data_IF_296335607628
#
_entry.id   IF_296335607628
#
_cell.length_a   1.000
_cell.length_b   1.000
_cell.length_c   1.000
_cell.angle_alpha   90.00
_cell.angle_beta   90.00
_cell.angle_gamma   90.00
#
_symmetry.space_group_name_H-M   'P 1'
#
loop_
_entity.id
_entity.type
_entity.pdbx_description
1 polymer ?
#
# COMPACT_ATOMS: atom_id res chain seq x y z
N UNK A 1 -41.20 6.94 41.58
CA UNK A 1 -42.01 6.59 41.14
C UNK A 1 -43.70 6.86 42.00
N UNK A 2 -43.39 6.97 43.37
CA UNK A 2 -44.91 7.41 44.14
C UNK A 2 -45.44 8.59 43.47
N UNK A 3 -44.82 9.78 43.11
CA UNK A 3 -46.24 10.99 43.05
C UNK A 3 -46.55 10.65 41.67
N UNK A 4 -46.26 9.71 40.74
CA UNK A 4 -46.79 9.30 39.50
C UNK A 4 -48.03 8.76 39.82
N UNK A 5 -47.64 7.31 40.50
CA UNK A 5 -49.24 6.75 41.27
C UNK A 5 -49.94 7.12 41.73
N UNK A 6 -49.78 8.56 42.26
CA UNK A 6 -50.85 9.50 42.34
C UNK A 6 -51.69 10.08 41.74
N UNK A 7 -50.94 10.18 40.29
CA UNK A 7 -51.72 10.77 39.43
C UNK A 7 -52.30 9.71 38.23
N UNK A 8 -51.43 8.76 37.80
CA UNK A 8 -52.56 7.71 37.07
C UNK A 8 -53.00 6.68 37.32
N UNK A 9 -52.87 6.27 38.85
CA UNK A 9 -53.82 5.68 39.71
C UNK A 9 -53.54 4.21 39.60
N UNK A 10 -54.24 2.86 39.67
CA UNK A 10 -54.27 1.99 39.38
C UNK A 10 -54.13 0.92 37.93
N UNK A 11 -53.56 2.23 37.05
CA UNK A 11 -53.25 1.87 35.51
C UNK A 11 -51.79 2.28 35.11
N UNK A 12 -51.53 2.92 36.02
CA UNK A 12 -49.98 3.21 35.65
C UNK A 12 -49.09 2.18 35.43
N UNK A 13 -48.98 0.52 35.64
CA UNK A 13 -47.99 -0.32 35.48
C UNK A 13 -48.73 -1.00 34.05
N UNK A 14 -49.72 -0.94 33.88
CA UNK A 14 -50.44 -0.86 32.18
C UNK A 14 -49.55 0.08 31.03
N UNK A 15 -49.76 1.35 31.47
CA UNK A 15 -49.46 2.32 31.17
C UNK A 15 -47.93 3.01 30.81
N UNK A 16 -47.40 2.08 31.56
CA UNK A 16 -45.95 2.15 31.69
C UNK A 16 -45.55 0.66 30.67
N UNK A 17 -46.19 -0.04 30.66
CA UNK A 17 -45.65 -0.96 30.03
C UNK A 17 -46.25 -1.01 28.60
N UNK A 18 -47.76 0.05 28.50
CA UNK A 18 -47.84 0.84 27.16
C UNK A 18 -46.68 1.55 26.17
N UNK A 19 -46.36 2.26 26.94
CA UNK A 19 -45.07 3.49 26.75
C UNK A 19 -43.77 2.61 26.66
N UNK A 20 -43.14 1.66 27.55
CA UNK A 20 -42.39 0.60 27.11
C UNK A 20 -42.21 0.02 25.86
N UNK A 21 -43.76 -0.26 25.50
CA UNK A 21 -43.46 -1.30 24.29
C UNK A 21 -43.73 -0.02 22.97
N UNK A 22 -43.77 0.71 23.44
CA UNK A 22 -44.01 1.88 22.06
C UNK A 22 -42.43 2.43 21.89
N UNK A 23 -41.32 2.53 23.00
CA UNK A 23 -40.64 3.47 22.90
C UNK A 23 -39.46 2.50 22.23
N UNK A 24 -39.41 1.31 22.78
CA UNK A 24 -38.66 0.09 22.34
C UNK A 24 -39.30 -0.15 20.73
N UNK A 25 -40.72 0.18 20.23
CA UNK A 25 -40.77 0.09 18.67
C UNK A 25 -40.33 1.45 17.63
N UNK A 26 -40.02 2.62 18.45
CA UNK A 26 -39.40 3.83 17.96
C UNK A 26 -38.00 3.79 17.41
N UNK A 27 -37.71 2.93 16.56
CA UNK A 27 -36.72 2.65 15.46
C UNK A 27 -36.47 3.83 14.79
N UNK A 28 -34.62 4.51 15.58
CA UNK A 28 -34.06 5.28 14.52
C UNK A 28 -34.13 5.23 12.78
N UNK A 29 -34.20 5.65 11.89
CA UNK A 29 -33.99 6.07 10.73
C UNK A 29 -33.19 5.03 10.22
N UNK A 30 -34.06 4.38 9.09
CA UNK A 30 -33.55 3.02 8.24
C UNK A 30 -32.26 2.56 8.29
N UNK A 31 -31.58 1.89 9.05
CA UNK A 31 -30.12 1.15 9.26
C UNK A 31 -29.56 1.26 10.55
N UNK A 32 -29.91 2.09 11.67
CA UNK A 32 -29.28 2.15 12.96
C UNK A 32 -29.93 0.97 13.82
N UNK A 33 -28.87 0.33 14.96
CA UNK A 33 -29.93 -0.83 15.63
C UNK A 33 -30.56 -0.16 16.83
N UNK A 34 -32.02 -0.60 17.16
CA UNK A 34 -32.68 0.14 18.02
C UNK A 34 -31.74 0.06 19.59
N UNK A 35 -31.87 1.36 20.12
CA UNK A 35 -31.17 0.86 21.20
C UNK A 35 -32.27 1.36 22.32
N UNK A 36 -31.99 0.82 23.91
CA UNK A 36 -32.64 1.08 24.91
C UNK A 36 -32.77 2.75 25.41
N UNK A 37 -31.93 2.66 25.12
CA UNK A 37 -31.17 4.36 25.39
C UNK A 37 -32.46 5.21 25.96
N UNK A 38 -33.09 5.73 24.94
CA UNK A 38 -34.13 6.15 24.99
C UNK A 38 -35.17 5.75 26.43
N UNK A 39 -35.54 4.46 26.30
CA UNK A 39 -36.40 3.60 27.81
C UNK A 39 -35.95 4.15 28.86
N UNK A 40 -34.39 3.89 28.81
CA UNK A 40 -33.54 3.22 29.57
C UNK A 40 -33.38 4.89 30.65
N UNK A 41 -32.90 5.98 29.79
CA UNK A 41 -33.30 7.33 30.45
C UNK A 41 -34.16 7.75 30.99
N UNK A 42 -35.45 7.60 30.47
CA UNK A 42 -36.79 7.62 30.63
C UNK A 42 -36.98 6.96 32.42
N UNK A 43 -36.58 5.85 32.54
CA UNK A 43 -36.88 5.15 33.62
C UNK A 43 -35.94 5.33 34.78
N UNK A 44 -34.50 5.80 34.74
CA UNK A 44 -33.66 6.55 35.35
C UNK A 44 -32.63 5.10 35.60
N UNK A 45 -32.74 4.10 34.52
CA UNK A 45 -32.35 3.32 34.50
C UNK A 45 -30.41 3.50 33.95
N UNK A 46 -30.23 4.16 33.16
CA UNK A 46 -28.87 5.19 32.95
C UNK A 46 -28.14 5.69 34.33
N UNK A 47 -29.00 5.94 35.88
CA UNK A 47 -28.50 6.66 36.61
C UNK A 47 -28.10 5.34 37.67
N UNK A 48 -28.49 3.97 37.86
CA UNK A 48 -28.12 3.29 37.92
C UNK A 48 -27.66 1.84 37.74
N UNK A 49 -26.30 1.64 38.53
CA UNK A 49 -25.10 0.45 37.55
C UNK A 49 -25.21 -0.67 38.58
N UNK A 50 -26.28 -1.74 37.79
CA UNK A 50 -26.68 -2.67 38.65
C UNK A 50 -24.99 -4.13 38.52
N UNK A 51 -25.23 -5.17 39.09
CA UNK A 51 -23.95 -6.64 38.90
C UNK A 51 -24.65 -6.98 38.10
N UNK A 52 -25.96 -6.98 37.47
CA UNK A 52 -25.99 -8.03 36.12
C UNK A 52 -25.40 -6.87 34.76
N UNK A 53 -24.84 -5.77 34.63
CA UNK A 53 -24.62 -5.29 33.95
C UNK A 53 -22.97 -5.17 34.11
N UNK A 54 -22.05 -5.74 35.00
CA UNK A 54 -21.11 -6.00 35.40
C UNK A 54 -20.72 -7.96 34.51
N UNK A 55 -22.38 -8.10 34.53
CA UNK A 55 -21.91 -10.07 33.73
C UNK A 55 -22.15 -9.93 32.38
N UNK A 56 -22.78 -8.81 31.66
CA UNK A 56 -23.19 -8.76 30.23
C UNK A 56 -24.02 -9.42 30.26
N UNK A 57 -25.02 -10.08 30.99
CA UNK A 57 -26.36 -11.10 30.48
C UNK A 57 -27.24 -10.61 29.05
N UNK A 58 -27.58 -11.26 28.43
CA UNK A 58 -28.19 -11.35 27.17
C UNK A 58 -29.44 -10.27 27.59
N UNK A 59 -30.35 -10.21 28.70
CA UNK A 59 -31.53 -8.90 28.61
C UNK A 59 -30.88 -7.75 29.03
N UNK A 60 -29.46 -7.09 29.30
CA UNK A 60 -28.73 -5.72 29.33
C UNK A 60 -28.28 -5.25 28.27
N UNK A 61 -27.83 -6.12 26.62
CA UNK A 61 -27.55 -5.50 25.61
C UNK A 61 -28.37 -4.48 25.20
N UNK A 62 -27.38 -3.33 25.55
CA UNK A 62 -27.94 -1.81 24.87
C UNK A 62 -28.41 -2.05 23.02
N UNK A 63 -28.38 -3.07 22.50
CA UNK A 63 -28.91 -3.42 20.88
C UNK A 63 -30.00 -4.17 21.22
N UNK A 64 -31.16 -4.23 21.10
CA UNK A 64 -32.63 -4.79 20.71
C UNK A 64 -32.41 -5.98 20.06
N UNK A 65 -32.91 -7.29 20.04
CA UNK A 65 -32.87 -8.43 19.45
C UNK A 65 -33.11 -7.87 17.93
N UNK A 66 -32.94 -8.87 16.94
CA UNK A 66 -33.08 -7.96 15.26
C UNK A 66 -34.71 -8.33 15.39
N UNK A 67 -35.16 -7.32 15.40
CA UNK A 67 -36.77 -7.25 15.20
C UNK A 67 -37.58 -7.94 13.58
N UNK A 68 -38.55 -8.56 13.78
CA UNK A 68 -39.22 -9.52 12.73
C UNK A 68 -39.21 -8.75 11.34
N UNK A 69 -38.94 -7.51 11.26
CA UNK A 69 -38.92 -6.26 9.51
C UNK A 69 -37.27 -6.71 9.33
N UNK A 70 -36.59 -6.71 10.48
CA UNK A 70 -34.88 -7.27 10.18
C UNK A 70 -34.96 -8.42 9.63
N UNK A 71 -35.84 -9.37 10.69
CA UNK A 71 -35.73 -11.15 10.19
C UNK A 71 -36.44 -10.70 8.51
N UNK A 72 -37.28 -10.08 8.92
CA UNK A 72 -38.09 -10.63 7.02
C UNK A 72 -37.06 -9.64 5.84
N UNK A 73 -36.75 -8.89 6.37
CA UNK A 73 -35.40 -7.87 5.44
C UNK A 73 -34.24 -8.60 5.14
N UNK A 74 -33.62 -9.58 6.12
CA UNK A 74 -32.53 -10.70 5.70
C UNK A 74 -33.18 -11.85 4.90
N UNK A 75 -34.71 -12.25 5.59
CA UNK A 75 -35.09 -13.49 4.54
C UNK A 75 -35.50 -12.89 3.01
N UNK A 76 -35.68 -11.88 2.95
CA UNK A 76 -36.48 -11.05 1.24
C UNK A 76 -35.15 -10.69 0.77
N UNK A 77 -34.23 -10.67 1.22
CA UNK A 77 -32.52 -10.45 0.45
C UNK A 77 -32.99 -8.46 0.46
N UNK A 78 -33.45 -8.05 1.57
CA UNK A 78 -33.25 -6.67 1.93
C UNK A 78 -32.78 -6.25 2.59
N UNK A 79 -31.94 -6.87 3.04
CA UNK A 79 -30.82 -6.45 4.20
C UNK A 79 -29.63 -5.66 3.41
N UNK A 80 -29.77 -4.16 3.76
CA UNK A 80 -28.21 -3.32 3.54
C UNK A 80 -27.22 -4.30 3.37
N UNK A 81 -26.63 -4.28 2.08
CA UNK A 81 -25.59 -4.95 1.95
C UNK A 81 -24.65 -4.04 2.66
N UNK A 82 -23.59 -4.42 3.24
CA UNK A 82 -22.11 -3.65 4.00
C UNK A 82 -21.89 -2.50 3.84
N UNK A 83 -22.01 -1.51 4.54
CA UNK A 83 -21.54 -0.05 3.59
C UNK A 83 -20.20 -0.60 2.65
N UNK A 84 -19.52 0.07 2.03
CA UNK A 84 -18.82 -0.48 0.95
C UNK A 84 -17.56 -0.06 1.93
N UNK A 85 -16.52 -0.54 2.00
CA UNK A 85 -15.12 -0.22 3.27
C UNK A 85 -13.99 -0.01 1.81
N UNK A 86 -13.51 0.68 2.62
CA UNK A 86 -12.64 0.91 1.43
C UNK A 86 -11.78 0.00 1.86
N UNK A 87 -10.57 -1.00 0.44
CA UNK A 87 -9.46 -1.35 1.09
C UNK A 87 -8.02 -0.88 0.74
N UNK A 88 -7.22 -1.14 1.10
CA UNK A 88 -5.68 -0.96 -0.04
C UNK A 88 -5.03 -2.20 -0.04
N UNK A 89 -4.68 -2.64 -1.56
CA UNK A 89 -3.93 -3.62 -2.34
C UNK A 89 -2.45 -2.85 -2.41
N UNK A 90 -1.41 -3.66 -2.35
CA UNK A 90 -0.21 -3.41 -2.98
C UNK A 90 -0.03 -4.36 -4.08
N UNK A 91 0.01 -3.83 -5.06
CA UNK A 91 -0.02 -4.48 -6.34
C UNK A 91 1.02 -4.40 -7.45
N UNK A 92 2.10 -5.60 -7.15
CA UNK A 92 3.35 -5.57 -7.65
C UNK A 92 3.10 -6.09 -9.35
N UNK A 93 4.28 -5.39 -10.23
CA UNK A 93 4.72 -6.09 -11.24
C UNK A 93 3.80 -4.78 -12.45
N UNK A 94 3.26 -3.85 -12.13
CA UNK A 94 3.01 -2.64 -12.68
C UNK A 94 4.66 -1.85 -13.15
N UNK A 95 4.68 -1.59 -14.58
CA UNK A 95 5.62 -1.15 -15.12
C UNK A 95 5.33 0.08 -15.92
N UNK A 96 4.05 0.86 -15.92
CA UNK A 96 3.85 1.76 -17.12
C UNK A 96 2.57 2.43 -16.72
N UNK A 97 1.82 3.75 -17.09
CA UNK A 97 0.61 4.17 -17.53
C UNK A 97 -0.54 2.78 -18.19
N UNK A 98 0.07 1.92 -18.55
CA UNK A 98 -0.66 0.49 -19.57
C UNK A 98 -1.40 0.51 -18.67
N UNK A 99 -0.08 -0.61 -17.84
CA UNK A 99 -0.28 -1.52 -16.57
C UNK A 99 -1.43 -1.03 -16.01
N UNK A 100 -1.22 0.35 -14.93
CA UNK A 100 -2.38 1.10 -14.26
C UNK A 100 -3.69 0.86 -14.98
N UNK A 101 -3.59 1.44 -16.22
CA UNK A 101 -5.16 0.99 -17.03
C UNK A 101 -6.14 -0.05 -17.20
N UNK A 102 -4.66 -0.84 -17.75
CA UNK A 102 -5.32 -2.65 -17.63
C UNK A 102 -5.70 -3.03 -16.17
N UNK A 103 -5.15 -2.64 -14.60
CA UNK A 103 -4.97 -2.92 -13.64
C UNK A 103 -6.42 -2.43 -13.18
N UNK A 104 -6.59 -1.11 -13.97
CA UNK A 104 -8.07 0.04 -13.11
C UNK A 104 -9.31 -1.16 -13.78
N UNK A 105 -9.17 -1.56 -14.90
CA UNK A 105 -9.88 -2.15 -15.41
C UNK A 105 -10.46 -3.48 -15.40
N UNK A 106 -9.54 -4.14 -14.60
CA UNK A 106 -9.66 -5.50 -14.12
C UNK A 106 -10.14 -5.47 -13.06
N UNK A 107 -9.52 -4.11 -11.65
CA UNK A 107 -10.51 -4.20 -10.61
C UNK A 107 -12.48 -3.51 -11.18
N UNK A 108 -12.49 -2.45 -11.80
CA UNK A 108 -13.87 -2.21 -12.40
C UNK A 108 -14.63 -3.27 -12.71
N UNK A 109 -14.55 -4.65 -12.94
CA UNK A 109 -14.77 -5.08 -14.03
C UNK A 109 -15.25 -6.66 -12.70
N UNK A 110 -14.88 -6.40 -11.67
CA UNK A 110 -15.15 -7.30 -10.66
C UNK A 110 -16.57 -7.03 -9.92
N UNK A 111 -17.67 -8.09 -9.82
CA UNK A 111 -18.63 -7.60 -9.13
C UNK A 111 -18.33 -7.35 -7.24
N UNK A 112 -19.10 -6.08 -7.09
CA UNK A 112 -18.84 -5.68 -5.79
C UNK A 112 -17.98 -4.40 -5.45
N UNK A 113 -17.29 -4.43 -6.69
CA UNK A 113 -16.03 -3.11 -6.70
C UNK A 113 -16.80 -1.75 -7.23
N UNK A 114 -17.26 -0.79 -6.28
CA UNK A 114 -17.82 0.70 -6.88
C UNK A 114 -16.73 1.93 -7.91
N UNK A 115 -15.87 1.70 -6.84
CA UNK A 115 -14.38 2.39 -7.32
C UNK A 115 -12.72 1.89 -7.43
N UNK A 116 -12.53 2.13 -7.98
CA UNK A 116 -10.60 1.64 -7.73
C UNK A 116 -10.04 2.84 -8.05
N UNK A 117 -8.75 3.18 -7.97
CA UNK A 117 -7.72 3.85 -8.00
C UNK A 117 -6.79 3.44 -7.80
N UNK A 118 -5.96 3.56 -8.78
CA UNK A 118 -4.30 2.79 -8.36
C UNK A 118 -3.19 3.82 -9.22
N UNK A 119 -1.89 3.62 -8.08
CA UNK A 119 -1.21 4.48 -8.16
C UNK A 119 0.32 3.94 -8.25
N UNK A 120 0.84 3.98 -9.31
CA UNK A 120 1.82 3.76 -9.95
C UNK A 120 3.18 3.58 -9.21
N UNK A 121 3.33 4.94 -8.42
CA UNK A 121 4.40 5.34 -8.01
C UNK A 121 4.36 4.45 -6.78
N UNK A 122 3.65 4.36 -5.75
CA UNK A 122 3.09 3.78 -4.50
C UNK A 122 3.09 1.89 -4.62
N UNK A 123 2.77 1.61 -6.25
CA UNK A 123 2.51 0.47 -6.37
C UNK A 123 1.52 -0.41 -5.67
N UNK A 124 0.78 0.67 -5.42
CA UNK A 124 -0.53 0.17 -4.98
C UNK A 124 -1.74 0.18 -5.48
N UNK A 125 -3.44 0.11 -4.80
CA UNK A 125 -4.80 0.33 -5.88
C UNK A 125 -5.37 0.39 -4.41
N UNK A 126 -5.74 1.51 -4.34
CA UNK A 126 -7.53 1.65 -3.54
C UNK A 126 -8.85 1.39 -4.13
N UNK A 127 -9.17 0.48 -3.73
CA UNK A 127 -11.07 0.12 -4.03
C UNK A 127 -11.81 0.31 -2.93
N UNK A 128 -12.98 0.69 -3.27
CA UNK A 128 -14.21 0.65 -2.81
C UNK A 128 -14.90 -1.13 -2.97
N UNK A 129 -15.19 -1.71 -2.21
CA UNK A 129 -15.50 -3.39 -1.86
C UNK A 129 -16.61 -3.36 -0.91
N UNK A 130 -17.53 -3.94 -1.66
CA UNK A 130 -18.90 -4.65 -1.06
C UNK A 130 -18.83 -5.27 -0.21
N UNK A 131 -17.48 -6.23 0.01
CA UNK A 131 -17.90 -7.60 1.06
C UNK A 131 -16.67 -8.12 0.94
N UNK A 132 -15.90 -8.68 1.72
CA UNK A 132 -14.25 -9.61 2.17
C UNK A 132 -14.15 -9.97 0.52
N UNK A 133 -15.28 -10.84 0.07
CA UNK A 133 -15.60 -11.88 -0.88
C UNK A 133 -15.19 -11.43 -2.43
N UNK A 134 -15.58 -10.15 -3.03
CA UNK A 134 -15.62 -8.95 -3.65
C UNK A 134 -13.61 -8.91 -3.80
N UNK A 135 -13.00 -8.33 -2.58
CA UNK A 135 -11.61 -8.01 -2.58
C UNK A 135 -10.58 -9.54 -2.93
N UNK A 136 -11.31 -10.56 -2.53
CA UNK A 136 -10.76 -11.59 -2.66
C UNK A 136 -10.77 -12.11 -4.07
N UNK A 137 -11.55 -11.89 -5.09
CA UNK A 137 -12.05 -11.95 -6.18
C UNK A 137 -11.12 -11.00 -7.17
N UNK A 138 -11.42 -9.76 -6.75
CA UNK A 138 -10.12 -9.15 -7.29
C UNK A 138 -8.98 -9.10 -7.15
N UNK A 139 -8.35 -9.83 -5.94
CA UNK A 139 -7.00 -9.94 -5.59
C UNK A 139 -6.70 -11.22 -6.68
N UNK A 140 -7.73 -12.32 -6.94
CA UNK A 140 -7.61 -13.29 -8.36
C UNK A 140 -7.15 -13.08 -9.15
N UNK A 141 -8.43 -12.09 -9.68
CA UNK A 141 -8.48 -11.27 -11.09
C UNK A 141 -7.56 -10.93 -11.73
N UNK A 142 -6.92 -9.88 -10.56
CA UNK A 142 -5.01 -9.48 -10.55
C UNK A 142 -4.09 -10.48 -10.80
N UNK A 143 -3.89 -10.84 -9.87
CA UNK A 143 -3.35 -12.35 -10.31
C UNK A 143 -3.52 -12.96 -11.53
N UNK A 144 -4.63 -13.30 -11.96
CA UNK A 144 -4.81 -13.93 -13.70
C UNK A 144 -4.55 -13.08 -14.37
N UNK A 145 -4.81 -11.88 -14.33
CA UNK A 145 -4.19 -11.05 -15.32
C UNK A 145 -2.29 -10.35 -15.23
N UNK A 146 -1.92 -11.09 -14.65
CA UNK A 146 -0.48 -11.10 -14.50
C UNK A 146 0.20 -9.77 -12.74
N UNK A 147 -0.88 -9.16 -12.14
CA UNK A 147 -0.18 -7.80 -11.08
C UNK A 147 -0.68 -9.19 -9.64
N UNK A 148 0.46 -9.83 -9.76
CA UNK A 148 0.24 -10.02 -8.34
C UNK A 148 -0.16 -9.05 -7.45
N UNK A 149 -1.09 -9.31 -6.12
CA UNK A 149 -1.34 -8.41 -5.61
C UNK A 149 -1.63 -9.08 -3.93
N UNK A 150 -1.39 -8.00 -3.23
CA UNK A 150 -1.28 -8.77 -1.62
C UNK A 150 -2.57 -7.76 -0.66
N UNK A 151 -3.54 -8.17 0.09
CA UNK A 151 -4.25 -7.17 0.87
C UNK A 151 -3.63 -6.53 1.48
N UNK A 152 -3.51 -5.16 1.62
CA UNK A 152 -2.16 -4.37 3.00
C UNK A 152 -2.82 -4.34 4.26
N UNK A 153 -2.58 -4.95 5.42
CA UNK A 153 -3.01 -4.80 6.33
C UNK A 153 -3.54 -3.73 6.94
N UNK A 154 -4.14 -3.65 7.48
CA UNK A 154 -4.84 -2.51 8.85
C UNK A 154 -3.70 -2.07 9.67
N UNK A 155 -3.02 -2.72 9.92
CA UNK A 155 -2.70 -3.02 11.22
C UNK A 155 -1.05 -2.53 11.62
N UNK A 156 -0.54 -1.73 12.24
CA UNK A 156 0.79 -1.54 12.02
C UNK A 156 1.92 -2.35 12.44
N UNK A 157 2.29 -3.29 13.18
CA UNK A 157 3.21 -4.19 13.27
C UNK A 157 3.52 -5.16 12.09
N UNK A 158 2.41 -5.29 11.46
CA UNK A 158 2.92 -6.06 10.30
C UNK A 158 3.76 -5.05 8.92
N UNK A 159 3.90 -3.85 9.11
CA UNK A 159 4.15 -2.99 7.95
C UNK A 159 5.80 -2.78 7.87
N UNK A 160 6.27 -3.22 8.94
CA UNK A 160 7.91 -2.62 9.01
C UNK A 160 8.90 -3.43 8.84
N UNK A 161 8.69 -4.80 9.26
CA UNK A 161 9.43 -5.80 8.77
C UNK A 161 9.50 -6.07 7.11
N UNK A 162 8.05 -5.51 6.61
CA UNK A 162 7.62 -5.90 4.96
C UNK A 162 8.20 -4.34 4.67
N UNK A 163 8.23 -3.27 5.27
CA UNK A 163 8.94 -2.19 4.76
C UNK A 163 10.17 -2.58 4.78
N UNK A 164 11.14 -2.95 5.53
CA UNK A 164 12.29 -2.99 5.33
C UNK A 164 12.64 -4.11 4.32
N UNK A 165 12.13 -5.18 4.11
CA UNK A 165 12.48 -6.11 3.19
C UNK A 165 12.15 -5.67 1.54
N UNK A 166 11.15 -5.11 1.68
CA UNK A 166 10.20 -4.11 0.43
C UNK A 166 11.14 -3.39 -0.44
N UNK A 167 11.72 -2.57 0.65
CA UNK A 167 12.75 -1.27 0.30
C UNK A 167 14.36 -2.36 -0.42
N UNK A 168 14.63 -3.13 0.82
CA UNK A 168 15.73 -4.60 0.24
C UNK A 168 15.64 -4.95 -1.16
N UNK A 169 14.38 -5.66 -1.27
CA UNK A 169 13.81 -5.96 -3.00
C UNK A 169 13.90 -5.28 -3.99
N UNK A 170 13.93 -3.53 -3.53
CA UNK A 170 13.56 -2.90 -4.90
C UNK A 170 14.87 -2.03 -4.95
N UNK A 171 15.90 -2.29 -4.02
CA UNK A 171 17.11 -2.04 -4.34
C UNK A 171 17.92 -3.13 -5.09
N UNK A 172 17.65 -4.51 -4.45
CA UNK A 172 18.00 -5.88 -5.51
C UNK A 172 17.62 -5.44 -7.08
N UNK A 173 16.74 -5.06 -7.32
CA UNK A 173 15.72 -4.92 -8.48
C UNK A 173 16.44 -3.88 -9.15
N UNK A 174 16.47 -3.03 -8.70
CA UNK A 174 17.21 -1.25 -9.24
C UNK A 174 18.86 -2.20 -9.01
N UNK A 175 19.26 -2.36 -8.50
CA UNK A 175 20.81 -3.26 -8.99
C UNK A 175 20.97 -4.26 -9.93
N UNK A 176 19.86 -5.13 -10.48
CA UNK A 176 19.50 -6.35 -11.72
C UNK A 176 19.49 -5.49 -12.48
N UNK A 177 18.72 -4.57 -12.47
CA UNK A 177 18.51 -3.83 -13.48
C UNK A 177 19.68 -2.72 -14.06
N UNK A 178 20.37 -1.93 -13.33
CA UNK A 178 21.63 -1.86 -13.67
C UNK A 178 23.06 -2.46 -14.39
N UNK A 179 22.94 -3.45 -13.59
CA UNK A 179 23.72 -4.56 -14.50
C UNK A 179 23.31 -5.27 -15.89
N UNK A 180 21.52 -5.25 -16.20
CA UNK A 180 21.54 -6.31 -17.11
C UNK A 180 21.23 -4.98 -18.09
N UNK A 181 21.03 -3.64 -17.81
CA UNK A 181 21.67 -2.50 -18.61
C UNK A 181 22.90 -2.51 -19.40
N UNK A 182 24.20 -2.39 -17.80
CA UNK A 182 25.63 -2.55 -18.67
C UNK A 182 26.25 -3.20 -19.88
N UNK A 183 25.54 -4.83 -19.19
CA UNK A 183 25.90 -5.74 -20.11
C UNK A 183 24.70 -5.68 -21.47
N UNK A 184 24.22 -5.01 -21.06
CA UNK A 184 23.29 -4.81 -22.71
C UNK A 184 24.31 -3.63 -23.53
N UNK A 185 24.81 -2.37 -22.94
CA UNK A 185 25.52 -1.69 -23.57
C UNK A 185 26.94 -2.22 -23.92
N UNK A 186 27.41 -3.11 -22.93
CA UNK A 186 28.46 -3.95 -23.49
C UNK A 186 28.35 -4.85 -24.86
N UNK A 187 27.11 -5.69 -25.49
CA UNK A 187 27.19 -6.09 -25.86
C UNK A 187 26.75 -5.26 -27.36
N UNK A 188 26.19 -4.04 -27.05
CA UNK A 188 25.50 -3.15 -27.86
C UNK A 188 26.50 -2.07 -28.39
N UNK A 189 28.10 -2.25 -28.11
CA UNK A 189 29.09 -1.59 -28.18
C UNK A 189 29.96 -2.96 -29.01
N UNK A 190 30.38 -3.69 -28.56
CA UNK A 190 30.48 -4.68 -29.83
C UNK A 190 30.03 -4.53 -31.27
N UNK A 191 28.57 -4.30 -31.40
CA UNK A 191 27.56 -4.16 -32.65
C UNK A 191 27.85 -3.06 -33.43
N UNK A 192 28.05 -2.17 -32.37
CA UNK A 192 28.67 -0.43 -33.31
C UNK A 192 29.86 -0.56 -33.57
N UNK A 193 30.91 -1.37 -32.80
CA UNK A 193 32.31 -1.93 -33.91
C UNK A 193 32.08 -2.69 -34.52
N UNK A 194 31.08 -3.46 -34.62
CA UNK A 194 30.96 -4.12 -35.93
C UNK A 194 30.13 -3.30 -37.11
N UNK A 195 29.70 -2.50 -37.12
CA UNK A 195 29.30 -1.59 -37.80
C UNK A 195 30.66 -0.16 -38.07
N UNK A 196 31.38 0.19 -36.85
CA UNK A 196 32.33 1.07 -37.20
C UNK A 196 33.00 0.43 -38.87
N UNK A 197 33.18 -1.23 -38.29
CA UNK A 197 33.64 -1.65 -39.61
C UNK A 197 33.69 -1.42 -41.02
N UNK A 198 32.05 -1.60 -41.18
CA UNK A 198 31.08 -1.52 -41.94
C UNK A 198 31.58 0.22 -43.08
N UNK A 199 31.57 1.10 -41.78
CA UNK A 199 32.36 2.59 -42.24
C UNK A 199 33.73 2.55 -42.85
N UNK A 200 34.55 1.97 -42.11
CA UNK A 200 35.93 1.89 -42.72
C UNK A 200 36.00 1.15 -44.20
N UNK A 201 35.08 0.15 -44.34
CA UNK A 201 34.65 -0.05 -45.60
C UNK A 201 34.16 0.72 -47.03
N UNK A 202 33.13 1.91 -46.56
CA UNK A 202 33.27 2.85 -47.20
C UNK A 202 33.85 3.76 -47.58
N UNK A 203 34.75 4.48 -46.24
CA UNK A 203 35.72 4.88 -46.55
C UNK A 203 37.10 4.46 -47.21
N UNK A 204 37.26 3.50 -48.32
CA UNK A 204 37.91 2.66 -48.79
C UNK A 204 39.25 1.62 -47.83
N UNK A 205 38.93 1.76 -46.84
CA UNK A 205 40.17 1.17 -46.05
C UNK A 205 39.51 -0.70 -45.79
N UNK A 206 39.22 -0.85 -46.73
CA UNK A 206 38.85 -2.48 -46.90
C UNK A 206 39.80 -3.48 -46.32
N UNK A 207 40.95 -3.49 -46.61
CA UNK A 207 42.32 -4.68 -45.71
C UNK A 207 41.93 -4.35 -44.12
N UNK A 208 41.60 -3.28 -43.91
CA UNK A 208 41.55 -2.89 -42.04
C UNK A 208 40.11 -3.44 -41.70
N UNK A 209 38.98 -3.13 -43.23
CA UNK A 209 37.63 -3.64 -42.50
C UNK A 209 37.36 -5.46 -42.22
N UNK A 210 37.99 -5.99 -43.16
CA UNK A 210 38.06 -7.32 -43.22
C UNK A 210 39.07 -8.61 -42.53
N UNK A 211 40.01 -7.44 -41.92
CA UNK A 211 41.01 -8.17 -41.14
C UNK A 211 40.87 -8.20 -39.60
N UNK A 212 41.59 -8.80 -38.40
CA UNK A 212 41.38 -8.78 -37.16
C UNK A 212 40.02 -8.43 -36.53
N UNK A 213 39.69 -7.94 -35.31
CA UNK A 213 39.13 -7.81 -35.37
C UNK A 213 37.84 -7.52 -35.73
N UNK A 214 37.85 -6.56 -36.72
CA UNK A 214 36.22 -6.30 -37.39
C UNK A 214 35.50 -7.26 -38.29
N UNK A 215 36.55 -8.24 -38.67
CA UNK A 215 36.92 -9.53 -39.81
C UNK A 215 35.38 -10.36 -38.79
N UNK A 216 36.33 -10.75 -37.62
CA UNK A 216 35.93 -11.51 -36.59
C UNK A 216 34.25 -11.53 -36.37
N UNK A 217 34.27 -9.82 -36.16
CA UNK A 217 33.23 -9.49 -35.45
C UNK A 217 31.60 -9.28 -36.53
N UNK A 218 32.37 -9.13 -38.14
CA UNK A 218 31.56 -9.46 -39.65
C UNK A 218 30.62 -10.40 -39.51
N UNK A 219 31.54 -12.00 -38.86
CA UNK A 219 30.76 -12.90 -38.98
C UNK A 219 29.52 -13.18 -38.23
N UNK A 220 28.26 -14.00 -39.68
CA UNK A 220 27.03 -14.30 -38.96
C UNK A 220 26.83 -14.49 -37.85
N UNK A 221 27.61 -15.77 -37.58
CA UNK A 221 27.51 -16.55 -36.39
C UNK A 221 27.75 -16.07 -35.09
N UNK A 222 28.90 -14.99 -35.14
CA UNK A 222 29.02 -13.99 -33.67
C UNK A 222 28.62 -12.99 -33.51
N UNK A 223 27.48 -12.40 -34.70
CA UNK A 223 26.27 -11.59 -34.50
C UNK A 223 25.14 -12.34 -33.90
N UNK A 224 24.85 -13.58 -34.60
CA UNK A 224 23.63 -14.62 -33.91
C UNK A 224 24.17 -15.02 -32.34
N UNK A 225 25.63 -15.22 -31.97
CA UNK A 225 25.70 -15.59 -30.84
C UNK A 225 25.64 -14.27 -30.05
N UNK A 226 25.70 -12.98 -30.23
CA UNK A 226 25.59 -11.68 -29.34
C UNK A 226 24.30 -11.87 -29.14
N UNK A 227 23.74 -11.98 -30.23
CA UNK A 227 22.24 -11.47 -30.01
C UNK A 227 21.26 -12.14 -29.28
N UNK A 228 21.56 -13.64 -29.45
CA UNK A 228 21.05 -14.57 -28.74
C UNK A 228 21.48 -14.31 -27.08
N UNK A 229 22.49 -13.77 -27.18
CA UNK A 229 22.96 -13.43 -25.17
C UNK A 229 22.36 -12.57 -25.00
N UNK A 230 22.05 -11.53 -25.80
CA UNK A 230 21.68 -10.74 -25.24
C UNK A 230 19.70 -10.81 -24.92
N UNK A 231 18.95 -11.58 -26.09
CA UNK A 231 18.50 -12.37 -25.51
C UNK A 231 17.80 -13.03 -24.47
N UNK A 232 18.58 -13.71 -24.31
CA UNK A 232 18.77 -15.06 -23.30
C UNK A 232 19.13 -14.16 -22.17
N UNK A 233 20.11 -13.27 -21.81
CA UNK A 233 20.50 -12.86 -21.11
C UNK A 233 19.62 -11.30 -20.03
N UNK A 234 20.32 -10.20 -20.67
CA UNK A 234 19.57 -9.18 -20.20
C UNK A 234 18.10 -9.19 -20.72
N UNK A 235 17.90 -8.94 -21.74
CA UNK A 235 16.62 -9.01 -22.84
C UNK A 235 15.13 -9.88 -22.32
N UNK A 236 15.73 -10.99 -21.72
CA UNK A 236 14.95 -12.22 -21.35
C UNK A 236 13.70 -12.01 -20.93
N UNK A 237 13.99 -11.51 -19.83
CA UNK A 237 12.63 -10.61 -18.93
C UNK A 237 11.47 -9.60 -19.63
N UNK A 238 12.02 -8.65 -20.73
CA UNK A 238 10.97 -8.25 -22.01
C UNK A 238 10.81 -9.34 -22.67
N UNK A 239 11.49 -9.85 -23.00
CA UNK A 239 10.53 -11.36 -24.12
C UNK A 239 9.19 -12.25 -23.29
N UNK A 240 10.11 -12.71 -22.46
CA UNK A 240 9.01 -13.79 -21.78
C UNK A 240 8.31 -12.76 -21.32
N UNK A 241 8.29 -11.66 -20.98
CA UNK A 241 7.09 -10.82 -20.11
C UNK A 241 6.04 -10.43 -21.18
N UNK A 242 6.83 -10.01 -22.16
CA UNK A 242 6.17 -9.51 -23.52
C UNK A 242 5.26 -10.39 -24.18
N UNK A 243 5.73 -12.21 -24.32
CA UNK A 243 4.93 -12.98 -24.84
C UNK A 243 3.29 -13.46 -23.68
N UNK A 244 3.73 -13.37 -22.53
CA UNK A 244 2.92 -13.52 -21.81
C UNK A 244 1.64 -12.91 -21.29
N UNK A 245 2.18 -10.86 -21.83
CA UNK A 245 1.06 -10.03 -21.84
C UNK A 245 0.35 -10.05 -22.98
N UNK A 246 0.82 -10.35 -24.21
CA UNK A 246 0.61 -10.89 -25.37
C UNK A 246 -0.57 -11.91 -25.35
N UNK A 247 -0.50 -13.25 -24.68
CA UNK A 247 -1.16 -14.29 -24.46
C UNK A 247 -2.18 -13.60 -23.88
N UNK A 248 -2.29 -13.00 -22.83
CA UNK A 248 -2.98 -12.85 -21.90
C UNK A 248 -4.56 -11.93 -22.13
N UNK A 249 -4.46 -10.95 -23.17
CA UNK A 249 -4.77 -10.18 -23.96
C UNK A 249 -5.36 -8.47 -23.88
N UNK A 250 -3.66 -8.78 -22.91
CA UNK A 250 -3.25 -7.35 -22.31
C UNK A 250 -2.08 -6.60 -23.10
N UNK A 251 -2.10 -6.70 -23.76
CA UNK A 251 -1.05 -6.42 -24.54
C UNK A 251 -0.22 -4.75 -24.27
N UNK A 252 1.53 -4.42 -23.90
CA UNK A 252 1.68 -3.33 -22.70
C UNK A 252 2.95 -3.13 -23.61
N UNK A 253 3.93 -1.86 -23.39
CA UNK A 253 5.36 -2.00 -24.05
C UNK A 253 6.45 -2.98 -23.94
N UNK A 254 6.37 -4.21 -23.05
CA UNK A 254 6.90 -5.53 -23.44
C UNK A 254 6.27 -6.18 -24.20
N UNK A 255 5.39 -6.47 -24.97
CA UNK A 255 4.60 -7.02 -25.81
C UNK A 255 5.23 -6.48 -27.87
N UNK A 256 5.34 -5.41 -27.52
CA UNK A 256 5.55 -4.54 -28.73
C UNK A 256 7.29 -4.45 -28.73
N UNK A 257 7.83 -4.86 -27.97
CA UNK A 257 9.55 -4.87 -27.71
C UNK A 257 9.54 -5.95 -28.08
N UNK A 258 9.02 -7.21 -27.23
CA UNK A 258 9.28 -8.91 -27.77
C UNK A 258 8.65 -9.34 -29.20
N UNK A 259 7.30 -8.85 -29.34
CA UNK A 259 7.29 -9.23 -31.47
C UNK A 259 8.18 -8.59 -32.23
N UNK A 260 8.71 -7.21 -31.49
CA UNK A 260 9.89 -6.39 -32.69
C UNK A 260 11.27 -7.18 -32.97
N UNK A 261 11.68 -7.67 -31.75
CA UNK A 261 13.23 -8.22 -31.61
C UNK A 261 13.00 -9.73 -31.66
N UNK A 262 11.41 -10.58 -31.76
CA UNK A 262 11.73 -11.59 -32.28
C UNK A 262 11.44 -11.37 -33.82
N UNK A 263 10.90 -10.94 -34.37
CA UNK A 263 10.81 -10.85 -35.81
C UNK A 263 12.29 -10.35 -36.75
N UNK A 264 12.80 -9.56 -36.06
CA UNK A 264 14.26 -8.90 -36.43
C UNK A 264 15.37 -10.28 -36.10
N UNK A 265 15.03 -10.48 -35.18
CA UNK A 265 16.34 -11.48 -34.67
C UNK A 265 16.22 -12.98 -35.61
N UNK A 266 14.38 -13.44 -35.48
CA UNK A 266 14.25 -14.26 -36.74
C UNK A 266 14.79 -14.30 -38.00
N UNK A 267 14.16 -12.83 -38.67
CA UNK A 267 14.44 -12.47 -39.65
C UNK A 267 16.11 -12.45 -39.95
N UNK A 268 16.95 -12.47 -39.45
CA UNK A 268 18.19 -12.56 -39.21
C UNK A 268 18.78 -13.93 -39.12
N UNK A 269 18.23 -14.71 -38.36
CA UNK A 269 18.66 -16.02 -38.27
C UNK A 269 18.59 -16.59 -39.53
N UNK A 270 17.12 -16.27 -39.92
CA UNK A 270 16.90 -17.21 -41.51
C UNK A 270 17.54 -16.42 -42.54
N UNK A 271 17.85 -15.56 -42.31
CA UNK A 271 19.21 -14.89 -43.66
C UNK A 271 20.85 -15.93 -43.13
N UNK A 272 21.09 -15.99 -42.24
CA UNK A 272 22.59 -16.47 -41.86
C UNK A 272 22.51 -17.92 -41.81
N UNK A 273 21.28 -18.45 -42.03
CA UNK A 273 21.32 -19.86 -41.73
C UNK A 273 20.41 -21.16 -43.34
N UNK A 274 19.85 -19.71 -43.68
CA UNK A 274 19.33 -20.92 -45.51
C UNK A 274 20.14 -19.35 -46.50
N UNK A 275 20.80 -20.77 -47.10
CA UNK A 275 21.49 -19.79 -47.97
C UNK A 275 20.64 -19.47 -49.27
N UNK A 276 20.24 -18.36 -50.25
CA UNK A 276 19.67 -17.77 -51.26
C UNK A 276 18.57 -16.76 -50.86
N UNK A 277 18.03 -17.04 -49.44
CA UNK A 277 17.35 -15.42 -49.41
C UNK A 277 17.93 -14.23 -49.13
N UNK A 278 16.61 -13.52 -49.89
CA UNK A 278 17.55 -11.64 -49.93
C UNK A 278 17.02 -10.99 -48.94
N UNK A 279 17.38 -11.83 -47.33
CA UNK A 279 16.70 -10.91 -46.28
C UNK A 279 18.41 -10.70 -46.12
N UNK A 280 18.48 -9.46 -44.91
CA UNK A 280 19.59 -8.66 -44.76
C UNK A 280 20.26 -9.58 -43.74
N UNK A 281 21.44 -9.77 -43.65
CA UNK A 281 21.76 -10.63 -42.20
C UNK A 281 22.50 -9.62 -41.13
N UNK A 282 22.56 -8.05 -41.21
CA UNK A 282 22.26 -7.10 -40.52
C UNK A 282 21.75 -7.09 -39.45
N UNK A 283 20.33 -7.82 -39.70
CA UNK A 283 19.17 -8.09 -38.85
C UNK A 283 19.34 -8.37 -37.54
N UNK A 284 20.67 -9.02 -37.10
CA UNK A 284 21.07 -10.27 -36.12
C UNK A 284 21.65 -8.97 -34.82
N UNK A 285 21.69 -7.68 -35.26
CA UNK A 285 22.84 -6.65 -34.43
C UNK A 285 21.67 -5.68 -33.58
N UNK A 286 20.86 -5.28 -34.60
CA UNK A 286 19.44 -4.05 -34.33
C UNK A 286 18.46 -4.49 -32.95
N UNK A 287 18.48 -5.66 -32.65
CA UNK A 287 17.69 -6.32 -31.94
C UNK A 287 18.58 -5.87 -30.49
N UNK A 288 19.64 -6.10 -30.45
CA UNK A 288 20.94 -5.86 -29.41
C UNK A 288 20.69 -4.48 -28.97
N UNK A 289 20.76 -3.34 -29.84
CA UNK A 289 21.01 -1.90 -29.64
C UNK A 289 19.89 -1.48 -29.11
N UNK A 290 18.96 -2.04 -29.77
CA UNK A 290 17.43 -1.55 -29.20
C UNK A 290 17.40 -1.91 -27.96
N UNK A 291 18.05 -3.05 -27.37
CA UNK A 291 17.89 -3.41 -25.53
C UNK A 291 18.46 -2.62 -25.13
N UNK A 292 19.68 -2.25 -25.44
CA UNK A 292 20.93 -1.52 -24.86
C UNK A 292 19.84 -0.38 -24.13
N UNK A 293 18.89 0.60 -25.30
CA UNK A 293 18.14 1.72 -25.58
C UNK A 293 17.11 1.50 -24.52
N UNK A 294 16.69 0.28 -24.36
CA UNK A 294 15.34 0.18 -23.51
C UNK A 294 15.86 -0.23 -22.17
N UNK A 295 16.70 -1.29 -21.71
CA UNK A 295 17.07 -1.28 -20.88
C UNK A 295 17.06 0.06 -19.95
N UNK A 296 18.16 0.56 -20.66
CA UNK A 296 18.83 1.85 -20.12
C UNK A 296 17.65 3.04 -19.59
N UNK A 297 16.99 3.37 -20.27
CA UNK A 297 15.46 3.90 -20.12
C UNK A 297 14.72 3.22 -19.18
N UNK A 298 14.54 2.04 -18.98
CA UNK A 298 14.19 1.65 -17.49
C UNK A 298 14.50 1.81 -16.40
N UNK A 299 16.12 2.03 -16.54
CA UNK A 299 16.91 1.89 -15.71
C UNK A 299 16.73 3.19 -15.08
N UNK A 300 16.83 4.62 -15.94
CA UNK A 300 16.67 5.36 -15.52
C UNK A 300 14.93 6.48 -14.92
N UNK A 301 14.01 5.19 -15.91
CA UNK A 301 13.17 5.49 -15.05
C UNK A 301 13.16 4.78 -13.57
N UNK A 302 13.23 3.63 -13.41
CA UNK A 302 13.24 3.61 -12.19
C UNK A 302 14.33 4.12 -11.27
N UNK A 303 15.57 4.35 -11.31
CA UNK A 303 16.06 5.63 -10.59
C UNK A 303 14.99 6.59 -10.56
N UNK A 304 14.50 7.30 -11.41
CA UNK A 304 13.54 8.85 -11.15
C UNK A 304 12.42 8.39 -10.07
N UNK A 305 11.85 7.13 -9.88
CA UNK A 305 10.84 6.50 -9.15
C UNK A 305 11.45 6.85 -7.91
N UNK A 306 12.48 5.48 -8.02
CA UNK A 306 12.56 5.55 -6.62
C UNK A 306 13.07 7.09 -5.58
N UNK A 307 13.77 8.11 -6.44
CA UNK A 307 14.10 9.36 -5.96
C UNK A 307 12.57 9.78 -5.65
N UNK A 308 11.73 10.03 -6.38
CA UNK A 308 10.10 10.68 -5.88
C UNK A 308 9.42 10.04 -4.65
N UNK A 309 9.64 8.59 -4.22
CA UNK A 309 8.95 8.01 -3.34
C UNK A 309 9.74 7.87 -2.17
N UNK A 310 11.37 8.21 -2.33
CA UNK A 310 11.81 8.71 -0.72
C UNK A 310 11.12 9.72 0.05
N UNK A 311 10.74 11.01 -0.81
CA UNK A 311 10.21 11.84 0.03
C UNK A 311 8.83 11.73 0.65
N UNK A 312 8.12 10.68 0.23
CA UNK A 312 7.12 10.31 0.83
C UNK A 312 7.01 9.53 2.20
N UNK A 313 8.35 8.56 2.34
CA UNK A 313 8.92 7.70 3.44
C UNK A 313 9.06 8.50 4.94
N UNK A 314 9.34 9.42 3.95
CA UNK A 314 10.28 10.28 5.53
C UNK A 314 9.12 11.12 6.21
N UNK A 315 7.78 11.38 6.13
CA UNK A 315 6.84 11.47 7.13
C UNK A 315 6.57 10.33 7.77
N UNK A 316 6.88 8.45 7.20
CA UNK A 316 6.28 7.35 8.44
C UNK A 316 7.49 7.46 8.95
N UNK A 317 8.72 7.57 8.93
CA UNK A 317 9.92 8.18 9.69
C UNK A 317 10.00 8.99 11.09
N UNK A 318 8.67 9.56 10.95
CA UNK A 318 8.10 10.52 12.38
C UNK A 318 8.23 9.58 13.38
N UNK A 319 7.31 8.78 13.60
CA UNK A 319 6.60 7.97 14.51
C UNK A 319 8.13 6.78 14.84
N UNK A 320 8.79 7.14 16.19
CA UNK A 320 10.09 6.33 16.40
C UNK A 320 9.21 4.94 16.50
N UNK A 321 10.63 3.93 16.25
CA UNK A 321 10.46 2.16 16.21
C UNK A 321 10.19 2.10 17.60
N UNK A 322 10.83 2.32 18.28
CA UNK A 322 11.25 1.54 19.66
C UNK A 322 10.60 3.19 20.24
N UNK A 323 9.55 2.47 21.44
CA UNK A 323 8.77 3.19 22.70
C UNK A 323 9.20 2.54 24.45
N UNK A 324 9.48 2.91 25.16
CA UNK A 324 10.01 3.08 26.72
C UNK A 324 8.74 3.10 26.82
N UNK A 325 7.96 1.61 27.27
CA UNK A 325 6.62 1.63 28.08
C UNK A 325 7.55 1.50 30.08
N UNK A 326 6.50 1.95 30.47
CA UNK A 326 6.45 2.42 32.13
C UNK A 326 5.42 1.21 32.48
N UNK A 327 6.08 -0.34 33.29
CA UNK A 327 5.60 -1.20 34.04
C UNK A 327 5.45 -0.45 35.44
N UNK A 328 4.00 -0.40 35.52
CA UNK A 328 3.99 -0.25 37.27
C UNK A 328 3.89 -2.08 37.88
N UNK A 329 5.41 -1.77 38.49
CA UNK A 329 5.06 -3.39 39.55
C UNK A 329 4.69 -3.00 41.00
N UNK A 330 3.87 -1.92 41.11
CA UNK A 330 2.95 -1.60 42.42
C UNK A 330 3.76 -1.31 43.25
N UNK A 331 5.14 -0.77 43.27
CA UNK A 331 6.00 -0.47 44.31
C UNK A 331 6.34 1.29 44.08
N UNK A 332 5.82 1.92 43.09
CA UNK A 332 6.06 3.52 42.91
C UNK A 332 7.03 3.73 42.02
N UNK A 333 8.28 3.18 41.42
CA UNK A 333 9.20 3.15 40.66
C UNK A 333 9.00 2.21 39.41
N UNK A 334 7.97 2.26 38.62
CA UNK A 334 7.57 1.71 37.52
C UNK A 334 9.13 1.46 36.69
N UNK A 335 9.30 -0.01 36.13
CA UNK A 335 10.75 -0.03 35.46
C UNK A 335 10.33 0.18 34.44
N UNK A 336 11.29 0.85 33.38
CA UNK A 336 10.66 1.38 31.95
C UNK A 336 11.61 -0.02 31.32
N UNK A 337 10.64 -0.34 30.35
CA UNK A 337 11.05 -1.66 29.17
C UNK A 337 11.14 -0.99 27.84
N UNK A 338 11.83 -1.30 27.45
CA UNK A 338 11.76 -0.76 26.12
C UNK A 338 10.81 -1.81 24.81
N UNK A 339 9.91 -1.08 24.14
CA UNK A 339 8.73 -2.42 23.42
C UNK A 339 8.87 -1.52 22.04
N UNK A 340 8.46 -2.55 21.00
CA UNK A 340 8.00 -1.39 20.02
C UNK A 340 6.65 -0.99 19.71
N UNK A 341 6.86 0.25 18.93
CA UNK A 341 5.68 1.11 19.28
C UNK A 341 4.66 1.18 18.80
N UNK A 342 4.46 0.37 17.93
CA UNK A 342 3.10 -1.04 17.49
C UNK A 342 2.73 -1.58 18.49
N UNK A 343 2.92 -1.96 19.64
CA UNK A 343 1.79 -3.29 20.52
C UNK A 343 1.39 -1.57 21.87
N UNK A 344 1.92 -0.55 21.42
CA UNK A 344 1.39 0.74 22.20
C UNK A 344 -0.45 0.73 22.58
N UNK A 345 -0.69 0.03 23.78
CA UNK A 345 -2.06 0.85 23.95
C UNK A 345 -2.83 1.76 24.56
N UNK A 346 -4.08 2.23 24.23
CA UNK A 346 -4.85 3.17 25.12
C UNK A 346 -4.33 2.95 26.71
N UNK A 347 -3.82 4.19 27.18
CA UNK A 347 -4.05 3.92 28.70
C UNK A 347 -2.64 3.46 29.38
N UNK A 348 -1.75 3.01 28.35
CA UNK A 348 0.33 3.03 28.65
C UNK A 348 0.56 4.12 28.71
N UNK A 349 1.44 4.07 29.80
CA UNK A 349 2.05 4.97 30.64
C UNK A 349 3.43 5.03 29.59
N UNK A 350 4.19 5.98 28.95
CA UNK A 350 5.35 5.80 28.17
C UNK A 350 6.45 6.95 28.30
N UNK A 351 7.73 6.41 28.71
CA UNK A 351 8.40 7.54 29.71
C UNK A 351 9.41 7.67 28.35
N UNK A 352 9.44 9.08 28.01
CA UNK A 352 9.77 9.80 26.87
C UNK A 352 11.20 11.07 27.42
N UNK A 353 12.68 10.81 26.98
CA UNK A 353 13.82 11.55 28.00
C UNK A 353 13.95 12.44 26.67
N UNK A 354 14.75 13.44 27.20
CA UNK A 354 15.53 14.44 26.33
C UNK A 354 16.01 13.94 25.07
N UNK A 355 15.42 14.54 23.54
CA UNK A 355 16.25 14.72 22.55
C UNK A 355 15.63 13.28 22.00
N UNK A 356 14.48 12.43 22.77
CA UNK A 356 13.49 11.23 21.78
C UNK A 356 12.07 12.41 21.22
N UNK A 357 11.70 11.39 20.05
CA UNK A 357 10.30 11.86 19.61
C UNK A 357 9.22 10.98 20.70
N UNK A 358 8.04 11.63 21.15
CA UNK A 358 6.50 11.01 21.70
C UNK A 358 6.22 10.09 20.72
N UNK A 359 6.08 8.79 20.86
CA UNK A 359 5.46 8.06 19.90
C UNK A 359 4.09 7.98 19.58
N UNK A 360 3.15 8.07 20.52
CA UNK A 360 1.86 8.39 20.02
C UNK A 360 1.32 9.16 21.03
N UNK A 361 0.11 9.77 20.45
CA UNK A 361 -0.85 10.86 21.10
C UNK A 361 -1.31 10.33 22.89
N UNK A 362 -1.00 11.30 23.40
CA UNK A 362 -1.07 11.02 24.83
C UNK A 362 -1.05 12.34 25.49
N UNK A 363 -1.24 12.14 26.90
CA UNK A 363 -1.35 13.24 28.04
C UNK A 363 -0.64 13.05 29.00
N UNK A 364 0.75 14.27 29.50
CA UNK A 364 1.51 13.90 30.18
C UNK A 364 0.83 14.12 31.60
N UNK A 365 1.39 13.01 32.17
CA UNK A 365 1.28 12.21 33.71
C UNK A 365 2.23 12.88 34.63
N UNK A 366 3.23 13.27 34.14
CA UNK A 366 4.36 13.82 35.01
C UNK A 366 5.56 14.10 34.68
N UNK A 367 6.27 14.67 34.92
CA UNK A 367 7.58 15.59 34.15
C UNK A 367 7.08 16.92 33.90
N UNK A 368 8.28 17.63 33.78
CA UNK A 368 7.84 18.45 32.54
C UNK A 368 9.00 18.82 31.59
N UNK A 369 8.73 19.03 30.38
CA UNK A 369 9.46 19.16 28.95
C UNK A 369 8.86 20.32 28.14
N UNK A 370 10.10 21.04 27.43
CA UNK A 370 10.21 21.75 26.38
C UNK A 370 9.64 20.61 25.41
N UNK A 371 8.85 20.84 23.92
CA UNK A 371 8.54 20.12 22.99
C UNK A 371 8.87 21.22 21.63
N UNK A 372 8.95 20.42 20.84
CA UNK A 372 9.28 21.08 19.74
C UNK A 372 8.16 20.07 18.13
N UNK A 373 7.01 20.82 18.58
CA UNK A 373 6.17 20.90 17.53
C UNK A 373 6.44 20.97 16.19
N UNK A 374 7.60 21.66 15.30
CA UNK A 374 7.69 22.12 14.20
C UNK A 374 8.01 21.19 12.71
N UNK A 375 8.13 19.97 13.41
CA UNK A 375 7.83 18.57 12.26
C UNK A 375 6.18 18.70 11.98
N UNK A 376 5.12 18.88 12.91
CA UNK A 376 3.83 18.80 12.58
C UNK A 376 3.21 19.90 12.61
N UNK A 377 3.19 20.96 13.35
CA UNK A 377 2.59 22.38 12.95
C UNK A 377 3.63 23.33 12.36
N UNK A 378 4.73 23.33 11.95
CA UNK A 378 5.18 23.84 11.03
C UNK A 378 5.96 25.19 11.92
N UNK A 379 6.04 25.21 13.25
CA UNK A 379 6.09 26.11 14.20
C UNK A 379 7.34 25.95 15.13
N UNK A 380 8.35 26.55 14.55
CA UNK A 380 9.93 26.93 14.92
C UNK A 380 9.89 27.04 17.11
N UNK A 381 8.98 27.51 17.45
CA UNK A 381 8.71 28.08 19.26
C UNK A 381 8.19 26.88 19.79
N UNK A 382 9.37 26.17 20.37
CA UNK A 382 9.36 25.27 21.71
C UNK A 382 8.02 25.77 22.72
N UNK A 383 7.44 24.37 22.60
CA UNK A 383 5.95 24.36 23.87
C UNK A 383 6.54 23.75 24.97
N UNK A 384 6.08 24.45 25.73
CA UNK A 384 6.01 24.18 27.38
C UNK A 384 4.50 22.79 27.82
N UNK A 385 5.84 21.62 27.69
CA UNK A 385 4.81 20.63 28.67
C UNK A 385 4.43 19.99 30.10
N UNK A 386 3.76 20.09 30.83
CA UNK A 386 3.28 19.80 32.00
C UNK A 386 2.03 18.97 32.20
N UNK A 387 2.28 18.46 33.85
CA UNK A 387 0.82 17.34 34.09
C UNK A 387 -0.17 17.59 33.70
N UNK A 388 -1.19 17.15 32.94
CA UNK A 388 -3.08 17.85 32.20
C UNK A 388 -2.81 17.92 30.69
N UNK A 389 -0.97 18.36 30.41
CA UNK A 389 -0.78 18.18 29.10
C UNK A 389 -1.06 17.96 27.99
N UNK A 390 -1.36 18.00 26.62
CA UNK A 390 -2.06 16.90 25.12
C UNK A 390 -0.82 16.98 24.72
N UNK A 391 -0.02 16.77 24.43
CA UNK A 391 1.23 15.99 23.12
C UNK A 391 0.55 14.99 22.31
N UNK A 392 1.14 15.41 21.07
CA UNK A 392 1.09 14.52 20.03
C UNK A 392 1.98 13.98 19.47
N UNK A 393 1.75 12.39 18.86
CA UNK A 393 2.97 12.11 18.31
C UNK A 393 3.42 12.77 17.57
N UNK A 394 5.17 12.04 17.21
CA UNK A 394 6.46 12.55 16.41
C UNK A 394 6.65 14.47 16.58
N UNK A 395 6.13 14.49 17.95
CA UNK A 395 6.70 15.51 18.13
C UNK A 395 8.01 15.72 19.25
N UNK A 396 8.83 16.30 19.20
CA UNK A 396 10.74 15.90 20.04
C UNK A 396 10.59 16.33 20.97
N UNK A 397 10.79 15.69 22.23
CA UNK A 397 11.43 16.34 23.39
C UNK A 397 12.62 16.67 24.01
N UNK A 398 12.68 17.99 24.02
CA UNK A 398 14.25 18.91 24.33
C UNK A 398 14.53 18.64 25.45
N UNK A 399 13.78 19.23 26.16
CA UNK A 399 14.57 19.64 27.70
C UNK A 399 13.44 18.88 28.79
N UNK A 400 14.24 17.92 29.65
CA UNK A 400 13.32 17.28 30.30
C UNK A 400 12.72 16.37 30.21
N UNK A 401 11.95 15.26 31.00
CA UNK A 401 11.47 14.41 31.10
C UNK A 401 10.16 13.66 31.41
N UNK A 402 9.24 13.17 30.16
CA UNK A 402 8.31 13.32 30.75
C UNK A 402 7.60 11.84 30.15
N UNK A 403 6.37 11.84 31.49
CA UNK A 403 5.90 10.29 31.34
C UNK A 403 4.40 10.43 30.89
N UNK A 404 3.93 10.12 29.72
CA UNK A 404 2.98 10.49 28.62
C UNK A 404 1.81 9.22 28.66
N UNK A 405 0.80 9.32 29.59
CA UNK A 405 -0.40 8.04 28.84
C UNK A 405 -0.85 8.39 27.62
N UNK A 406 -0.69 7.33 26.95
CA UNK A 406 -1.33 7.21 25.77
C UNK A 406 -2.96 7.15 25.11
N UNK A 407 -3.14 7.97 24.60
CA UNK A 407 -4.47 8.68 24.31
C UNK A 407 -5.32 7.35 23.43
N UNK A 408 -4.19 6.85 22.67
CA UNK A 408 -4.80 6.34 21.27
C UNK A 408 -3.45 4.83 20.82
N UNK A 409 -3.63 3.98 20.08
CA UNK A 409 -2.56 3.30 19.45
C UNK A 409 -1.59 4.33 18.71
N UNK A 410 -0.81 3.37 18.16
CA UNK A 410 0.08 4.21 17.06
C UNK A 410 -0.46 4.37 15.91
N UNK A 411 -1.19 3.50 14.94
CA UNK A 411 -2.08 3.62 14.27
C UNK A 411 -3.40 4.50 14.32
N UNK A 412 -3.58 5.03 15.68
CA UNK A 412 -4.85 5.85 15.43
C UNK A 412 -3.95 7.71 15.52
N UNK A 413 -2.45 8.04 15.83
CA UNK A 413 -2.62 9.13 16.04
C UNK A 413 -2.42 10.07 15.27
N UNK A 414 -2.08 10.81 15.58
CA UNK A 414 -2.39 12.58 14.64
C UNK A 414 -1.91 12.19 13.29
N UNK A 415 -0.27 11.65 13.91
CA UNK A 415 0.86 11.80 12.49
C UNK A 415 0.27 10.10 11.92
N UNK A 416 -0.04 9.28 12.07
CA UNK A 416 -0.76 8.09 11.50
C UNK A 416 -2.00 8.88 10.78
N UNK A 417 -2.44 9.76 11.22
CA UNK A 417 -4.39 10.25 10.59
C UNK A 417 -3.10 11.06 9.19
N UNK A 418 -1.92 12.04 9.42
CA UNK A 418 -1.61 12.75 8.37
C UNK A 418 -1.02 12.14 7.44
N UNK A 419 -0.35 11.11 7.72
CA UNK A 419 0.27 10.01 6.63
C UNK A 419 -0.76 9.21 6.09
N UNK A 420 -2.10 8.58 6.20
CA UNK A 420 -2.91 8.16 5.40
C UNK A 420 -3.47 9.41 4.94
N UNK A 421 -4.23 10.72 5.41
CA UNK A 421 -4.14 11.28 4.54
C UNK A 421 -3.70 11.79 3.15
N UNK A 422 -2.66 12.16 3.58
CA UNK A 422 -1.24 12.14 2.52
C UNK A 422 -1.54 11.75 1.11
N UNK A 423 -1.41 10.01 2.07
CA UNK A 423 -1.59 8.83 0.74
C UNK A 423 -2.50 8.51 -0.09
N UNK A 424 -3.90 9.01 0.72
CA UNK A 424 -5.35 8.83 0.24
C UNK A 424 -5.17 10.14 -0.84
N UNK A 425 -4.55 11.38 -0.69
CA UNK A 425 -4.78 12.69 -1.70
C UNK A 425 -3.81 12.02 -2.68
N UNK A 426 -2.55 11.72 -2.32
CA UNK A 426 -2.14 10.73 -3.62
C UNK A 426 -2.29 9.49 -4.56
N UNK A 427 -2.93 9.16 -3.92
CA UNK A 427 -3.80 7.95 -3.94
C UNK A 427 -5.22 7.94 -4.92
N UNK A 428 -5.70 9.41 -5.30
CA UNK A 428 -6.59 9.69 -6.08
C UNK A 428 -6.31 10.91 -7.21
N UNK A 429 -6.41 9.91 -7.81
CA UNK A 429 -6.06 10.60 -9.57
C UNK A 429 -6.63 12.37 -9.97
N UNK A 430 -5.48 13.01 -10.18
CA UNK A 430 -6.24 14.04 -10.95
C UNK A 430 -7.44 13.98 -11.71
N UNK A 431 -8.43 14.14 -11.93
CA UNK A 431 -9.03 14.22 -12.86
C UNK A 431 -8.70 14.51 -14.38
#
# INVERSE_FOLDING_TARGET
MAMLKNVYGSGLPARIQIERQILERVGRLPGLPSSRIGLDSMSGALDDFSFEDYLGLPGDSEVAPPDLHSLMEAHLGMARSPAPHTVVLDVSGMKCGGCVSAVKRTLLRQPGISSASVNLVLEGAVIEARDDEATVRAVRALASAGFPSIIRPREAHDLRGRGAEKEAAREEELLQSTWNAAISWGLASACLLHHAGHALHALGLTMHAHSGVWGWLGHPYVGAGIGAAALAGPGRTLIVNGARALSRGHPDMNSLIALGVATAFGTGLASAFVPGIPLDASLLEEPVMLLAFVLLGRTLEARARKKASVDLSALSSLIPEQSRLVIDDGEGSGASRQVPTDILRRGDVILVLPGERVPVDGEVVDGRASLDESLVTGESRLVPAAPGARVKGGVVCHEGVLRVRASASAALSTVSGIARMVEDAQAREAP
#
